data_IF_481895877370
#
_entry.id   IF_481895877370
#
_cell.length_a   1.000
_cell.length_b   1.000
_cell.length_c   1.000
_cell.angle_alpha   90.00
_cell.angle_beta   90.00
_cell.angle_gamma   90.00
#
_symmetry.space_group_name_H-M   'P 1'
#
loop_
_entity.id
_entity.type
_entity.pdbx_description
1 polymer ?
#
# COMPACT_ATOMS: atom_id res chain seq x y z
N UNK A 1 23.91 20.95 57.56
CA UNK A 1 24.08 21.08 56.27
C UNK A 1 24.69 21.75 55.43
N UNK A 2 25.27 21.90 54.31
CA UNK A 2 26.51 22.60 53.71
C UNK A 2 25.55 23.01 52.27
N UNK A 3 24.70 24.17 52.45
CA UNK A 3 24.11 25.05 51.39
C UNK A 3 25.25 25.70 50.40
N UNK A 4 25.44 24.56 49.17
CA UNK A 4 26.39 25.18 48.08
C UNK A 4 26.32 26.97 47.40
N UNK A 5 27.07 27.53 47.97
CA UNK A 5 26.30 29.15 48.27
C UNK A 5 27.28 29.16 46.65
N UNK A 6 28.21 28.80 45.86
CA UNK A 6 29.33 29.13 44.77
C UNK A 6 29.20 28.44 43.56
N UNK A 7 28.31 26.89 43.56
CA UNK A 7 27.78 25.91 42.67
C UNK A 7 26.77 25.52 42.79
N UNK A 8 25.73 25.93 42.49
CA UNK A 8 24.41 25.82 42.35
C UNK A 8 24.02 24.61 41.19
N UNK A 9 24.99 23.92 40.78
CA UNK A 9 24.90 22.94 39.41
C UNK A 9 24.06 23.69 38.41
N UNK A 10 24.49 24.72 38.12
CA UNK A 10 23.45 25.46 36.81
C UNK A 10 23.90 24.59 35.41
N UNK A 11 25.60 24.12 35.25
CA UNK A 11 25.15 23.35 34.20
C UNK A 11 24.63 22.47 33.74
N UNK A 12 24.60 21.11 34.96
CA UNK A 12 23.75 20.09 34.92
C UNK A 12 22.33 20.65 34.46
N UNK A 13 21.98 21.79 35.06
CA UNK A 13 20.05 22.05 35.12
C UNK A 13 20.35 22.00 33.60
N UNK A 14 21.12 23.38 32.80
CA UNK A 14 21.29 23.88 31.43
C UNK A 14 20.78 22.47 30.83
N UNK A 15 22.02 22.05 30.93
CA UNK A 15 21.80 20.39 30.25
C UNK A 15 20.63 19.71 30.04
N UNK A 16 20.11 19.89 31.71
CA UNK A 16 18.88 18.82 31.32
C UNK A 16 17.62 19.43 31.00
N UNK A 17 17.21 20.64 31.22
CA UNK A 17 16.74 21.47 30.16
C UNK A 17 16.55 21.67 28.65
N UNK A 18 17.65 21.71 28.34
CA UNK A 18 18.16 20.83 26.69
C UNK A 18 18.02 20.04 26.24
N UNK A 19 18.03 18.97 26.80
CA UNK A 19 17.87 17.15 26.43
C UNK A 19 15.92 17.75 26.86
N UNK A 20 15.46 17.76 27.82
CA UNK A 20 14.29 17.53 27.58
C UNK A 20 13.23 18.79 26.15
N UNK A 21 14.15 20.06 26.16
CA UNK A 21 13.91 20.92 24.80
C UNK A 21 13.85 19.66 23.33
N UNK A 22 14.88 19.33 24.02
CA UNK A 22 15.40 18.47 22.43
C UNK A 22 14.51 16.71 22.43
N UNK A 23 14.28 16.75 23.35
CA UNK A 23 13.00 15.48 23.30
C UNK A 23 11.52 15.51 22.81
N UNK A 24 10.78 17.10 23.35
CA UNK A 24 9.96 17.59 22.78
C UNK A 24 9.89 17.53 21.53
N UNK A 25 11.09 18.55 20.95
CA UNK A 25 11.24 18.39 19.77
C UNK A 25 11.13 17.53 18.70
N UNK A 26 11.55 16.28 18.96
CA UNK A 26 11.90 14.71 18.70
C UNK A 26 10.62 14.09 18.53
N UNK A 27 9.65 14.35 19.80
CA UNK A 27 8.10 14.12 19.86
C UNK A 27 8.02 14.67 18.76
N UNK A 28 7.82 15.99 18.62
CA UNK A 28 6.87 16.67 17.64
C UNK A 28 7.13 15.87 16.33
N UNK A 29 8.27 16.19 15.74
CA UNK A 29 8.97 15.80 14.29
C UNK A 29 8.33 14.11 13.78
N UNK A 30 8.81 12.99 15.79
CA UNK A 30 8.10 11.78 15.34
C UNK A 30 6.48 11.84 14.83
N UNK A 31 5.78 12.92 15.80
CA UNK A 31 3.92 13.06 15.44
C UNK A 31 3.79 13.30 14.26
N UNK A 32 4.85 14.80 13.55
CA UNK A 32 4.95 14.79 11.92
C UNK A 32 4.87 13.52 10.95
N UNK A 33 5.83 13.12 10.97
CA UNK A 33 6.30 11.65 10.12
C UNK A 33 5.13 10.82 10.63
N UNK A 34 4.56 10.59 11.50
CA UNK A 34 2.99 9.11 11.93
C UNK A 34 2.30 9.33 11.13
N UNK A 35 1.65 11.05 11.29
CA UNK A 35 1.11 11.23 10.30
C UNK A 35 1.06 11.53 9.25
N UNK A 36 1.94 11.86 8.57
CA UNK A 36 2.18 11.83 6.82
C UNK A 36 2.28 10.41 6.85
N UNK A 37 2.85 9.57 7.04
CA UNK A 37 2.35 7.40 6.78
C UNK A 37 1.53 7.11 6.77
N UNK A 38 0.17 7.14 8.39
CA UNK A 38 -0.88 7.38 7.83
C UNK A 38 -1.76 7.55 7.23
N UNK A 39 -1.65 8.77 6.81
CA UNK A 39 -2.02 9.77 5.54
C UNK A 39 -1.87 8.76 4.33
N UNK A 40 -0.18 8.77 3.80
CA UNK A 40 -0.35 8.13 2.74
C UNK A 40 -0.53 6.76 2.53
N UNK A 41 -0.65 5.84 3.95
CA UNK A 41 -0.93 4.53 3.57
C UNK A 41 -3.14 4.30 3.38
N UNK A 42 -3.41 5.68 4.52
CA UNK A 42 -5.12 5.68 3.61
C UNK A 42 -5.09 5.82 2.14
N UNK A 43 -4.27 6.84 1.65
CA UNK A 43 -4.47 7.07 0.14
C UNK A 43 -4.40 5.95 -0.08
N UNK A 44 -3.37 5.04 0.09
CA UNK A 44 -2.73 4.23 -1.19
C UNK A 44 -3.40 3.12 -0.99
N UNK A 45 -3.86 2.73 0.55
CA UNK A 45 -5.33 1.32 0.29
C UNK A 45 -6.81 2.23 -0.09
N UNK A 46 -7.02 3.46 -0.51
CA UNK A 46 -8.11 4.35 -1.22
C UNK A 46 -8.03 3.64 -2.60
N UNK A 47 -6.87 4.06 -3.35
CA UNK A 47 -6.21 4.08 -4.54
C UNK A 47 -6.31 2.21 -5.08
N UNK A 48 -5.95 1.16 -4.29
CA UNK A 48 -5.75 -0.20 -4.38
C UNK A 48 -7.43 -0.66 -4.59
N UNK A 49 -7.91 0.02 -3.40
CA UNK A 49 -9.09 -0.66 -3.40
C UNK A 49 -10.03 -0.23 -4.57
N UNK A 50 -10.12 0.85 -5.10
CA UNK A 50 -10.54 1.48 -6.61
C UNK A 50 -10.00 0.39 -7.66
N UNK A 51 -8.90 0.64 -7.96
CA UNK A 51 -8.21 -0.14 -8.44
C UNK A 51 -8.67 -1.70 -8.60
N UNK A 52 -9.21 -2.05 -7.20
CA UNK A 52 -9.69 -3.62 -7.35
C UNK A 52 -11.14 -4.08 -7.58
N UNK A 53 -11.79 -2.47 -7.54
CA UNK A 53 -13.32 -2.61 -7.81
C UNK A 53 -13.67 -2.14 -9.24
N UNK A 54 -12.42 -1.25 -9.77
CA UNK A 54 -12.43 -1.86 -11.68
C UNK A 54 -12.15 -2.71 -11.89
N UNK A 55 -11.68 -3.70 -11.32
CA UNK A 55 -11.27 -5.23 -11.95
C UNK A 55 -12.68 -5.91 -11.26
N UNK A 56 -13.72 -5.67 -12.30
CA UNK A 56 -14.87 -6.55 -11.96
C UNK A 56 -14.44 -8.03 -12.74
N UNK A 57 -15.03 -9.38 -11.63
CA UNK A 57 -15.15 -10.53 -11.77
C UNK A 57 -15.18 -11.23 -13.39
N UNK A 58 -16.59 -10.46 -13.81
CA UNK A 58 -16.92 -10.30 -14.97
C UNK A 58 -15.57 -10.03 -15.97
N UNK A 59 -14.85 -9.21 -16.00
CA UNK A 59 -13.72 -8.62 -17.08
C UNK A 59 -13.03 -9.92 -17.18
N UNK A 60 -12.57 -10.80 -15.99
CA UNK A 60 -11.40 -11.52 -16.58
C UNK A 60 -12.17 -13.24 -17.09
N UNK A 61 -13.58 -13.20 -16.20
CA UNK A 61 -14.58 -14.07 -17.49
C UNK A 61 -14.48 -14.19 -18.63
N UNK A 62 -15.15 -12.36 -18.92
CA UNK A 62 -15.41 -12.34 -20.29
C UNK A 62 -13.80 -12.29 -21.17
N UNK A 63 -12.49 -12.23 -20.80
CA UNK A 63 -11.34 -12.52 -21.53
C UNK A 63 -11.30 -14.07 -21.79
N UNK A 64 -11.76 -14.81 -20.86
CA UNK A 64 -11.81 -16.21 -20.63
C UNK A 64 -12.66 -16.96 -21.89
N UNK A 65 -13.77 -16.30 -21.84
CA UNK A 65 -14.37 -16.79 -22.88
C UNK A 65 -14.46 -16.37 -24.18
N UNK A 66 -14.22 -15.55 -24.26
CA UNK A 66 -13.17 -14.50 -25.53
C UNK A 66 -12.41 -15.33 -26.13
N UNK A 67 -10.97 -15.82 -25.38
CA UNK A 67 -10.20 -16.60 -25.95
C UNK A 67 -10.79 -18.17 -26.16
N UNK A 68 -11.63 -18.84 -25.16
CA UNK A 68 -11.94 -19.95 -25.47
C UNK A 68 -13.01 -20.38 -26.93
N UNK A 69 -13.88 -19.04 -27.58
CA UNK A 69 -14.65 -18.79 -28.24
C UNK A 69 -13.34 -18.75 -29.72
N UNK A 70 -12.50 -17.92 -29.86
CA UNK A 70 -11.36 -17.90 -30.63
C UNK A 70 -10.75 -19.20 -30.70
N UNK A 71 -10.10 -19.92 -30.01
CA UNK A 71 -9.70 -21.29 -30.44
C UNK A 71 -10.66 -22.45 -30.72
N UNK A 72 -11.74 -22.59 -30.01
CA UNK A 72 -12.74 -23.30 -30.80
C UNK A 72 -12.92 -22.97 -32.53
N UNK A 73 -13.24 -22.03 -32.66
CA UNK A 73 -13.44 -21.16 -34.41
C UNK A 73 -11.95 -21.54 -34.78
N UNK A 74 -10.59 -21.54 -34.38
CA UNK A 74 -9.59 -21.90 -34.82
C UNK A 74 -9.38 -23.20 -35.33
N UNK A 75 -10.06 -24.03 -34.27
CA UNK A 75 -9.76 -25.75 -34.39
C UNK A 75 -10.71 -25.84 -35.81
N UNK A 76 -11.81 -25.28 -35.53
CA UNK A 76 -13.12 -25.66 -36.89
C UNK A 76 -12.62 -25.41 -38.29
N UNK A 77 -11.30 -24.24 -38.25
CA UNK A 77 -10.37 -23.92 -39.52
C UNK A 77 -11.11 -22.23 -39.85
N UNK A 78 -11.96 -21.79 -39.08
CA UNK A 78 -12.51 -20.59 -39.48
C UNK A 78 -12.41 -18.99 -38.83
N UNK A 79 -10.93 -19.52 -37.95
CA UNK A 79 -9.84 -18.34 -37.56
C UNK A 79 -8.76 -18.34 -37.62
N UNK A 80 -7.78 -17.75 -38.12
CA UNK A 80 -6.46 -17.93 -38.44
C UNK A 80 -6.00 -17.85 -37.14
N UNK A 81 -4.62 -18.62 -36.86
CA UNK A 81 -3.96 -18.74 -35.89
C UNK A 81 -3.62 -17.51 -34.82
N UNK A 82 -2.99 -16.31 -35.58
CA UNK A 82 -2.96 -15.02 -34.89
C UNK A 82 -3.73 -14.62 -34.17
N UNK A 83 -5.29 -14.99 -34.74
CA UNK A 83 -6.54 -14.88 -33.46
C UNK A 83 -6.38 -15.17 -32.04
N UNK A 84 -5.78 -16.69 -32.19
CA UNK A 84 -5.79 -16.91 -30.92
C UNK A 84 -4.54 -16.36 -30.29
N UNK A 85 -3.23 -16.32 -31.28
CA UNK A 85 -2.46 -15.87 -30.20
C UNK A 85 -2.82 -14.47 -29.38
N UNK A 86 -3.53 -13.70 -30.10
CA UNK A 86 -3.80 -12.10 -29.24
C UNK A 86 -4.82 -12.35 -28.95
N UNK A 87 -5.70 -13.59 -28.40
CA UNK A 87 -7.15 -13.55 -27.76
C UNK A 87 -6.20 -13.97 -26.01
N UNK A 88 -5.38 -15.07 -26.43
CA UNK A 88 -4.36 -15.31 -25.62
C UNK A 88 -3.62 -14.34 -24.78
N UNK A 89 -3.22 -13.52 -25.33
CA UNK A 89 -2.16 -12.53 -24.88
C UNK A 89 -3.31 -11.50 -23.83
N UNK A 90 -4.60 -10.90 -24.66
CA UNK A 90 -5.44 -10.32 -24.08
C UNK A 90 -5.66 -11.34 -23.39
N UNK A 91 -6.18 -12.21 -22.79
CA UNK A 91 -6.82 -13.05 -21.35
C UNK A 91 -5.29 -13.01 -20.16
N UNK A 92 -4.40 -13.43 -20.64
CA UNK A 92 -3.35 -13.30 -19.89
C UNK A 92 -3.16 -11.72 -19.39
N UNK A 93 -3.44 -10.79 -20.06
CA UNK A 93 -2.97 -9.50 -19.24
C UNK A 93 -3.91 -9.25 -18.50
N UNK A 94 -5.40 -9.63 -18.67
CA UNK A 94 -6.37 -9.44 -17.60
C UNK A 94 -6.16 -10.14 -16.62
N UNK A 95 -5.29 -11.32 -16.74
CA UNK A 95 -6.09 -12.27 -15.31
C UNK A 95 -4.10 -11.95 -14.83
N UNK A 96 -3.25 -10.88 -15.21
CA UNK A 96 -2.12 -10.58 -14.64
C UNK A 96 -2.38 -9.44 -13.59
N UNK A 97 -3.52 -8.68 -14.80
CA UNK A 97 -4.00 -7.05 -13.77
C UNK A 97 -4.63 -7.76 -12.60
N UNK A 98 -6.23 -8.83 -12.73
CA UNK A 98 -6.60 -9.23 -12.02
C UNK A 98 -5.54 -9.66 -10.32
N UNK A 99 -4.35 -10.67 -10.81
CA UNK A 99 -3.68 -10.52 -9.61
C UNK A 99 -3.06 -9.68 -8.67
N UNK A 100 -2.56 -8.81 -9.65
CA UNK A 100 -1.63 -7.35 -9.38
C UNK A 100 -2.67 -6.59 -8.63
N UNK A 101 -4.10 -6.52 -8.67
CA UNK A 101 -4.81 -5.40 -8.50
C UNK A 101 -5.41 -5.87 -6.88
N UNK A 102 -5.14 -7.50 -6.94
CA UNK A 102 -5.74 -8.23 -5.50
C UNK A 102 -4.52 -8.29 -4.45
N UNK A 103 -3.43 -8.69 -5.30
CA UNK A 103 -2.24 -8.32 -4.25
C UNK A 103 -2.14 -6.96 -3.77
N UNK A 104 -2.11 -6.18 -4.84
CA UNK A 104 -2.06 -4.60 -4.29
C UNK A 104 -2.80 -4.00 -3.03
N UNK A 105 -4.14 -4.40 -3.20
CA UNK A 105 -5.18 -4.51 -2.21
C UNK A 105 -4.56 -5.13 -0.87
N UNK A 106 -4.09 -6.10 -0.55
CA UNK A 106 -4.11 -6.41 0.22
C UNK A 106 -3.08 -6.34 1.10
N UNK A 107 -1.57 -6.02 0.25
CA UNK A 107 -0.11 -5.30 0.72
C UNK A 107 -0.59 -3.66 1.39
N UNK A 108 -1.77 -3.30 0.84
CA UNK A 108 -2.52 -1.66 1.17
C UNK A 108 -2.78 -1.77 2.60
N UNK A 109 -3.53 -2.74 2.65
CA UNK A 109 -4.39 -2.97 3.79
C UNK A 109 -3.50 -3.45 5.05
N UNK A 110 -2.53 -4.38 4.85
CA UNK A 110 -1.68 -4.95 6.39
C UNK A 110 -0.43 -3.00 6.66
N UNK A 111 -0.09 -2.91 4.96
CA UNK A 111 0.21 -1.30 5.23
C UNK A 111 -0.79 -0.37 6.16
N UNK A 112 -1.55 -0.32 6.13
CA UNK A 112 -2.48 0.76 6.69
C UNK A 112 -2.68 0.08 7.88
N UNK A 113 -2.98 -1.01 8.41
CA UNK A 113 -3.25 -1.38 9.65
C UNK A 113 -1.48 -1.49 10.38
N UNK A 114 -0.28 -1.79 9.71
CA UNK A 114 1.06 -1.31 10.58
C UNK A 114 1.03 -0.13 11.15
N UNK A 115 0.61 1.28 9.82
CA UNK A 115 0.69 2.43 10.25
C UNK A 115 0.01 3.01 11.47
N UNK A 116 -1.12 2.19 11.68
CA UNK A 116 -1.93 2.41 12.72
C UNK A 116 -1.66 1.64 13.94
N UNK A 117 -0.76 0.55 13.93
CA UNK A 117 -0.13 -0.11 15.43
C UNK A 117 -1.23 -1.21 15.66
N UNK A 118 -2.60 -1.18 14.80
CA UNK A 118 -3.54 -1.85 14.91
C UNK A 118 -4.58 -2.46 13.48
N UNK A 119 -5.37 -3.35 14.09
CA UNK A 119 -6.15 -4.13 12.90
C UNK A 119 -7.27 -3.48 12.90
N UNK A 120 -7.35 -2.35 12.00
CA UNK A 120 -9.05 -1.80 11.59
C UNK A 120 -9.65 -2.43 10.64
N UNK A 121 -8.53 -2.87 9.66
CA UNK A 121 -8.88 -3.38 8.51
C UNK A 121 -8.70 -5.31 8.86
N UNK A 122 -10.12 -6.17 8.04
CA UNK A 122 -9.65 -6.83 8.23
C UNK A 122 -10.01 -7.81 7.00
#
# INVERSE_FOLDING_TARGET
>A
MHLPVFDRNQGNIAKAKSLKSQAEHNLTAQLVSLRAEILEAVKNFEAARDALMIDDPGQLDAARKVRDKIRAAYELGGKPLIDVLDAQRAYRETFRLHIASRSSYWHSLYALNAAIGKQVLR
#
